data_IF_740890116411
#
_entry.id   IF_740890116411
#
_cell.length_a   1.000
_cell.length_b   1.000
_cell.length_c   1.000
_cell.angle_alpha   90.00
_cell.angle_beta   90.00
_cell.angle_gamma   90.00
#
_symmetry.space_group_name_H-M   'P 1'
#
loop_
_entity.id
_entity.type
_entity.pdbx_description
1 polymer ?
#
# COMPACT_ATOMS: atom_id res chain seq x y z
N UNK A 1 -57.32 -69.17 24.71
CA UNK A 1 -56.61 -70.48 24.53
C UNK A 1 -55.41 -70.57 23.23
N UNK A 2 -54.64 -70.90 23.51
CA UNK A 2 -53.25 -71.03 23.20
C UNK A 2 -53.50 -72.11 21.37
N UNK A 3 -52.61 -71.98 20.52
CA UNK A 3 -51.41 -72.02 19.85
C UNK A 3 -51.31 -71.86 18.77
N UNK A 4 -50.03 -71.72 17.97
CA UNK A 4 -48.94 -71.92 17.06
C UNK A 4 -49.52 -72.19 15.72
N UNK A 5 -48.56 -71.73 14.75
CA UNK A 5 -47.21 -72.14 14.24
C UNK A 5 -46.56 -71.29 12.94
N UNK A 6 -45.33 -71.36 13.16
CA UNK A 6 -44.34 -71.20 12.38
C UNK A 6 -44.77 -70.12 10.81
N UNK A 7 -43.78 -69.03 10.72
CA UNK A 7 -42.59 -69.09 9.71
C UNK A 7 -41.97 -67.80 9.50
N UNK A 8 -40.89 -67.64 9.80
CA UNK A 8 -39.55 -67.24 9.41
C UNK A 8 -39.24 -66.87 8.15
N UNK A 9 -38.68 -65.35 8.88
CA UNK A 9 -38.10 -64.86 7.65
C UNK A 9 -38.05 -63.99 6.09
N UNK A 10 -38.39 -62.91 6.31
CA UNK A 10 -37.79 -61.55 5.29
C UNK A 10 -36.99 -60.61 6.38
N UNK A 11 -35.73 -60.49 5.93
CA UNK A 11 -34.59 -59.33 6.42
C UNK A 11 -35.01 -58.20 5.43
N UNK A 12 -34.97 -57.42 5.64
CA UNK A 12 -35.00 -55.95 4.63
C UNK A 12 -33.80 -55.69 5.23
N UNK A 13 -32.68 -56.15 4.51
CA UNK A 13 -31.33 -55.19 4.39
C UNK A 13 -31.59 -54.04 3.14
N UNK A 14 -30.40 -53.37 3.83
CA UNK A 14 -30.22 -52.32 2.09
C UNK A 14 -31.22 -51.35 1.84
N UNK A 15 -31.28 -49.61 2.10
CA UNK A 15 -29.51 -48.67 1.51
C UNK A 15 -29.96 -47.54 2.16
N UNK A 16 -29.83 -47.28 3.34
CA UNK A 16 -29.82 -45.93 4.06
C UNK A 16 -28.47 -45.29 3.36
N UNK A 17 -28.49 -45.01 2.11
CA UNK A 17 -27.96 -44.23 1.57
C UNK A 17 -27.85 -42.86 2.11
N UNK A 18 -27.33 -42.36 3.34
CA UNK A 18 -26.82 -41.20 4.15
C UNK A 18 -25.47 -40.34 2.90
N UNK A 19 -25.83 -39.72 2.01
CA UNK A 19 -25.14 -39.13 1.30
C UNK A 19 -24.83 -37.78 2.48
N UNK A 20 -23.25 -38.28 3.06
CA UNK A 20 -22.62 -37.26 3.65
C UNK A 20 -21.78 -36.13 2.72
N UNK A 21 -22.48 -35.56 1.97
CA UNK A 21 -21.92 -34.14 1.24
C UNK A 21 -20.40 -33.21 2.33
N UNK A 22 -18.98 -34.45 1.86
CA UNK A 22 -18.16 -33.77 2.49
C UNK A 22 -17.67 -32.90 1.40
N UNK A 23 -18.45 -31.92 2.25
CA UNK A 23 -17.86 -30.28 1.46
C UNK A 23 -16.55 -29.92 2.26
N UNK A 24 -15.82 -30.43 1.02
CA UNK A 24 -14.20 -29.96 1.48
C UNK A 24 -14.56 -28.37 0.53
N UNK A 25 -14.63 -27.78 1.84
CA UNK A 25 -14.17 -26.31 2.14
C UNK A 25 -12.61 -26.53 1.86
N UNK A 26 -11.77 -26.42 0.27
CA UNK A 26 -10.97 -26.12 0.21
C UNK A 26 -10.17 -24.85 0.62
N UNK A 27 -10.08 -24.49 2.19
CA UNK A 27 -9.49 -23.60 2.49
C UNK A 27 -8.35 -22.82 1.82
N UNK A 28 -8.55 -21.83 0.97
CA UNK A 28 -7.24 -21.32 0.40
C UNK A 28 -6.08 -21.37 1.66
N UNK A 29 -5.04 -21.67 1.66
CA UNK A 29 -4.22 -21.91 2.65
C UNK A 29 -3.78 -20.48 2.99
N UNK A 30 -3.96 -20.04 3.73
CA UNK A 30 -3.33 -18.60 4.69
C UNK A 30 -2.19 -18.21 4.69
N UNK A 31 -2.80 -17.07 3.69
CA UNK A 31 -1.61 -16.08 2.93
C UNK A 31 -0.11 -15.83 4.18
N UNK A 32 1.29 -16.42 3.08
CA UNK A 32 2.52 -16.48 4.80
C UNK A 32 2.32 -14.56 5.06
N UNK A 33 2.35 -14.30 6.11
CA UNK A 33 2.54 -13.38 6.67
C UNK A 33 4.29 -13.14 6.85
N UNK A 34 4.62 -11.87 6.93
CA UNK A 34 5.75 -11.84 6.53
C UNK A 34 5.97 -11.25 7.84
N UNK A 35 6.93 -11.48 8.73
CA UNK A 35 7.61 -10.63 10.08
C UNK A 35 8.46 -9.74 9.67
N UNK A 36 7.87 -8.22 10.54
CA UNK A 36 8.05 -6.90 10.57
C UNK A 36 9.86 -7.10 11.17
N UNK A 37 10.53 -6.07 10.11
CA UNK A 37 11.88 -5.99 10.45
C UNK A 37 11.90 -4.59 11.53
N UNK A 38 12.42 -4.88 12.85
CA UNK A 38 12.62 -4.24 13.71
C UNK A 38 13.60 -3.13 13.19
N UNK A 39 13.37 -2.10 13.23
CA UNK A 39 14.00 -0.84 12.45
C UNK A 39 15.80 -0.70 13.60
N UNK A 40 15.32 -1.00 15.25
CA UNK A 40 16.27 -0.96 15.44
C UNK A 40 17.80 -1.75 15.51
N UNK A 41 16.74 -3.45 15.00
CA UNK A 41 18.06 -4.65 15.21
C UNK A 41 18.97 -4.31 13.33
N UNK A 42 18.81 -2.97 12.48
CA UNK A 42 19.47 -2.93 11.46
C UNK A 42 21.06 -2.25 11.56
N UNK A 43 21.90 -2.69 11.98
CA UNK A 43 23.08 -2.36 11.29
C UNK A 43 23.72 -0.75 10.44
N UNK A 44 23.67 0.39 11.12
CA UNK A 44 23.85 1.36 9.66
C UNK A 44 24.86 1.55 9.96
N UNK A 45 25.91 1.06 10.51
CA UNK A 45 27.66 1.26 10.39
C UNK A 45 27.85 0.82 9.31
N UNK A 46 27.61 -0.67 8.48
CA UNK A 46 27.56 -1.02 7.20
C UNK A 46 27.15 -0.32 6.02
N UNK A 47 27.39 0.03 5.19
CA UNK A 47 26.61 -0.05 3.93
C UNK A 47 25.49 -1.05 3.51
N UNK A 48 24.34 -0.19 4.05
CA UNK A 48 23.21 -1.48 3.84
C UNK A 48 22.23 -1.02 2.71
N UNK A 49 21.72 -1.15 1.82
CA UNK A 49 20.88 -1.56 0.79
C UNK A 49 19.69 -1.51 1.41
N UNK A 50 18.85 -0.85 1.33
CA UNK A 50 17.27 -0.75 1.13
C UNK A 50 16.40 -1.16 -0.01
N UNK A 51 15.44 -2.29 -0.62
CA UNK A 51 14.97 -2.54 -1.59
C UNK A 51 13.64 -2.10 -0.83
N UNK A 52 12.95 -1.17 -1.47
CA UNK A 52 11.45 -1.14 -1.44
C UNK A 52 10.68 -0.91 -2.71
N UNK A 53 10.27 -2.02 -3.21
CA UNK A 53 9.58 -2.45 -4.41
C UNK A 53 8.27 -1.11 -4.96
N UNK A 54 8.61 -0.65 -5.54
CA UNK A 54 7.17 0.46 -6.24
C UNK A 54 7.13 0.24 -7.37
N UNK A 55 5.77 0.83 -8.27
CA UNK A 55 5.31 0.92 -9.30
C UNK A 55 4.29 2.24 -9.41
N UNK A 56 4.62 3.26 -10.16
CA UNK A 56 4.56 4.73 -10.31
C UNK A 56 3.18 4.31 -11.10
N UNK A 57 2.19 4.76 -10.98
CA UNK A 57 0.96 5.41 -12.33
C UNK A 57 0.82 6.45 -12.10
N UNK A 58 0.91 7.00 -13.55
CA UNK A 58 -0.39 8.30 -13.78
C UNK A 58 -1.53 8.06 -14.06
N UNK A 59 -2.26 8.34 -13.14
CA UNK A 59 -3.82 8.76 -13.19
C UNK A 59 -4.32 8.54 -15.21
N UNK A 60 -3.44 10.20 -15.45
CA UNK A 60 -3.96 10.73 -16.95
C UNK A 60 -2.97 11.40 -16.87
N UNK A 61 -2.12 10.29 -18.27
CA UNK A 61 -0.57 11.42 -18.77
C UNK A 61 -0.89 10.99 -20.18
N UNK A 62 -0.23 10.03 -20.72
CA UNK A 62 -0.69 9.74 -22.27
C UNK A 62 -1.42 8.64 -22.76
N UNK A 63 -2.16 8.33 -21.57
CA UNK A 63 -3.44 7.63 -21.65
C UNK A 63 -4.96 8.46 -20.88
N UNK A 64 -5.69 8.08 -21.20
CA UNK A 64 -7.01 8.21 -21.05
C UNK A 64 -7.36 7.47 -19.15
N UNK A 65 -8.15 8.34 -18.52
CA UNK A 65 -8.90 7.25 -17.29
C UNK A 65 -9.84 6.15 -17.51
N UNK A 66 -10.31 5.79 -18.63
CA UNK A 66 -10.80 4.34 -18.33
C UNK A 66 -9.87 3.41 -18.64
N UNK A 67 -8.67 3.80 -19.67
CA UNK A 67 -7.51 2.90 -20.39
C UNK A 67 -6.88 2.96 -18.99
N UNK A 68 -6.61 3.58 -18.23
CA UNK A 68 -6.00 2.99 -16.31
C UNK A 68 -6.75 2.16 -15.98
N UNK A 69 -7.96 2.14 -15.91
CA UNK A 69 -8.93 1.58 -15.14
C UNK A 69 -9.00 -0.32 -15.72
N UNK A 70 -8.99 -0.39 -17.12
CA UNK A 70 -9.09 -1.01 -17.84
C UNK A 70 -7.82 -2.30 -18.06
N UNK A 71 -6.99 -1.61 -18.15
CA UNK A 71 -5.43 -2.09 -18.25
C UNK A 71 -4.54 -1.99 -17.43
N UNK A 72 -4.50 -0.91 -16.56
CA UNK A 72 -3.25 -0.29 -16.11
C UNK A 72 -3.14 -0.33 -14.31
N UNK A 73 -4.60 -0.33 -14.02
CA UNK A 73 -5.09 -1.00 -12.44
C UNK A 73 -4.72 -2.91 -12.22
N UNK A 74 -5.86 -3.11 -13.38
CA UNK A 74 -6.21 -4.79 -13.56
C UNK A 74 -4.52 -5.55 -13.75
N UNK A 75 -3.28 -4.72 -14.84
CA UNK A 75 -2.25 -5.47 -14.69
C UNK A 75 -1.63 -6.05 -13.32
N UNK A 76 -1.53 -4.34 -12.68
CA UNK A 76 -0.75 -4.23 -11.57
C UNK A 76 -1.18 -5.00 -10.74
N UNK A 77 -2.50 -5.25 -10.22
CA UNK A 77 -2.97 -6.17 -9.97
C UNK A 77 -2.36 -7.89 -10.05
N UNK A 78 -2.99 -7.97 -11.23
CA UNK A 78 -2.59 -9.80 -12.06
C UNK A 78 -0.79 -9.40 -11.15
N UNK A 79 -0.06 -8.69 -11.70
CA UNK A 79 1.36 -8.87 -12.42
C UNK A 79 1.41 -9.58 -10.34
N UNK A 80 1.11 -8.22 -9.62
CA UNK A 80 1.78 -8.67 -7.89
C UNK A 80 1.07 -9.83 -7.38
N UNK A 81 0.06 -10.08 -7.80
CA UNK A 81 -0.61 -11.65 -7.32
C UNK A 81 0.36 -12.66 -6.96
N UNK A 82 0.79 -12.68 -8.41
CA UNK A 82 1.37 -13.56 -9.32
C UNK A 82 2.78 -13.24 -8.73
N UNK A 83 3.01 -11.90 -8.54
CA UNK A 83 4.51 -12.46 -7.62
C UNK A 83 4.71 -13.03 -6.28
N UNK A 84 3.35 -12.35 -5.42
CA UNK A 84 3.53 -12.81 -3.90
C UNK A 84 2.90 -14.51 -4.30
N UNK A 85 2.65 -15.08 -4.99
CA UNK A 85 2.61 -16.59 -5.23
C UNK A 85 3.86 -17.22 -5.33
N UNK A 86 5.01 -16.26 -6.57
CA UNK A 86 6.02 -17.23 -6.39
C UNK A 86 6.58 -16.69 -5.98
N UNK A 87 6.91 -16.04 -5.42
CA UNK A 87 8.46 -15.03 -4.32
C UNK A 87 7.45 -14.68 -3.16
N UNK A 88 7.68 -15.52 -1.85
CA UNK A 88 7.52 -15.66 -0.34
C UNK A 88 7.85 -14.28 0.20
N UNK A 89 9.12 -13.88 -0.23
CA UNK A 89 9.45 -12.24 0.36
C UNK A 89 9.41 -11.25 -0.25
N UNK A 90 8.50 -11.48 -1.21
CA UNK A 90 8.47 -9.85 -2.29
C UNK A 90 7.21 -9.72 -1.58
N UNK A 91 7.59 -8.13 -1.34
CA UNK A 91 6.87 -6.58 -0.69
C UNK A 91 6.69 -5.57 -1.73
N UNK A 92 5.12 -4.92 -1.78
CA UNK A 92 4.82 -4.00 -2.64
C UNK A 92 4.49 -3.06 -1.57
N UNK A 93 4.47 -1.73 -2.48
CA UNK A 93 4.45 -0.38 -1.87
C UNK A 93 4.10 0.19 -3.13
N UNK A 94 2.61 1.14 -2.94
CA UNK A 94 1.91 1.18 -4.28
C UNK A 94 0.96 3.14 -2.99
N UNK A 95 0.98 3.60 -4.01
CA UNK A 95 0.64 4.95 -3.60
C UNK A 95 -0.31 5.56 -4.38
N UNK A 96 -1.26 6.76 -3.95
CA UNK A 96 -2.80 6.86 -4.30
C UNK A 96 -3.96 6.32 -4.39
N UNK A 97 -4.53 7.07 -3.40
CA UNK A 97 -5.93 6.09 -2.54
C UNK A 97 -7.08 6.11 -3.56
N UNK A 98 -6.77 7.20 -4.65
CA UNK A 98 -7.71 7.20 -5.59
C UNK A 98 -7.84 5.40 -6.42
N UNK A 99 -6.64 5.01 -6.72
CA UNK A 99 -6.46 3.75 -7.44
C UNK A 99 -7.27 2.55 -6.96
N UNK A 100 -7.31 2.62 -5.24
CA UNK A 100 -7.61 1.83 -4.27
C UNK A 100 -9.26 1.77 -4.91
N UNK A 101 -9.53 3.39 -4.51
CA UNK A 101 -11.05 3.60 -4.43
C UNK A 101 -11.66 2.85 -6.25
N UNK A 102 -10.85 3.23 -7.09
CA UNK A 102 -11.36 2.51 -8.41
C UNK A 102 -11.78 1.25 -8.92
N UNK A 103 -9.94 0.41 -8.15
CA UNK A 103 -9.99 -1.17 -7.84
C UNK A 103 -10.96 -1.42 -7.11
N UNK A 104 -11.82 -0.96 -6.19
CA UNK A 104 -13.18 -1.46 -5.22
C UNK A 104 -14.18 -0.77 -6.22
N UNK A 105 -14.26 -0.47 -6.62
CA UNK A 105 -15.19 -0.31 -7.53
C UNK A 105 -15.81 -1.14 -9.15
N UNK A 106 -14.43 -1.60 -9.71
CA UNK A 106 -14.77 -1.66 -11.14
C UNK A 106 -13.85 -3.12 -10.65
N UNK A 107 -12.94 -3.45 -9.50
CA UNK A 107 -12.68 -5.07 -9.87
C UNK A 107 -13.20 -5.23 -8.36
N UNK A 108 -13.81 -5.19 -7.87
CA UNK A 108 -14.46 -5.68 -6.29
C UNK A 108 -14.19 -7.04 -6.12
N UNK A 109 -14.06 -7.93 -6.74
CA UNK A 109 -13.63 -9.71 -6.55
C UNK A 109 -12.10 -9.34 -6.45
N UNK A 110 -11.05 -8.64 -6.80
CA UNK A 110 -9.56 -8.31 -6.25
C UNK A 110 -9.44 -7.27 -5.68
N UNK A 111 -10.12 -6.69 -5.38
CA UNK A 111 -10.38 -5.33 -4.29
C UNK A 111 -10.33 -6.92 -3.18
N UNK A 112 -11.22 -7.29 -2.74
CA UNK A 112 -11.03 -8.42 -1.28
C UNK A 112 -9.88 -9.50 -1.51
N UNK A 113 -9.48 -9.94 -2.52
CA UNK A 113 -8.07 -10.38 -2.73
C UNK A 113 -6.72 -9.24 -2.34
N UNK A 114 -6.52 -7.87 -3.09
CA UNK A 114 -5.99 -7.16 -2.60
C UNK A 114 -6.08 -6.89 -1.10
N UNK A 115 -7.11 -6.69 -0.40
CA UNK A 115 -7.38 -7.05 1.10
C UNK A 115 -6.48 -8.11 1.75
N UNK A 116 -6.53 -9.30 1.74
CA UNK A 116 -6.18 -10.22 1.96
C UNK A 116 -4.61 -10.12 1.74
N UNK A 117 -3.98 -9.58 0.72
CA UNK A 117 -2.58 -8.87 0.64
C UNK A 117 -1.99 -8.51 1.88
N UNK A 118 -3.05 -6.90 1.62
CA UNK A 118 -2.93 -6.02 2.87
C UNK A 118 -2.65 -6.73 3.91
N UNK A 119 -3.17 -7.41 4.54
CA UNK A 119 -4.27 -8.03 5.98
C UNK A 119 -2.76 -8.90 6.29
N UNK A 120 -1.55 -9.47 5.16
CA UNK A 120 -1.01 -10.47 5.10
C UNK A 120 0.27 -9.69 5.32
N UNK A 121 0.18 -8.22 5.37
CA UNK A 121 1.20 -7.69 5.43
C UNK A 121 2.50 -7.71 4.06
N UNK A 122 2.07 -7.56 2.71
CA UNK A 122 2.72 -7.89 1.27
C UNK A 122 2.46 -7.36 0.70
N UNK A 123 1.43 -6.35 0.82
CA UNK A 123 0.80 -4.88 0.43
C UNK A 123 0.53 -4.21 1.22
N UNK A 124 1.91 -2.79 0.67
CA UNK A 124 1.62 -1.49 1.91
C UNK A 124 0.97 -0.25 0.79
N UNK A 125 -0.25 -0.31 1.63
CA UNK A 125 -0.69 1.20 1.08
C UNK A 125 -0.30 2.52 1.48
N UNK A 126 0.73 3.21 0.61
CA UNK A 126 2.05 4.18 1.08
C UNK A 126 1.64 5.84 0.36
N UNK A 127 2.19 6.60 0.93
CA UNK A 127 2.08 8.08 0.45
C UNK A 127 0.60 9.34 1.06
N UNK A 128 -0.24 7.93 1.81
CA UNK A 128 -0.64 8.55 2.59
C UNK A 128 -2.14 9.48 1.87
N UNK A 129 -1.89 9.65 0.32
CA UNK A 129 -2.74 10.89 -0.27
C UNK A 129 -3.72 10.20 -1.32
N UNK A 130 -4.99 10.86 -1.51
CA UNK A 130 -5.64 10.82 -2.47
C UNK A 130 -5.34 10.43 -3.74
N UNK A 131 -3.95 11.24 -4.29
CA UNK A 131 -3.15 11.20 -5.31
C UNK A 131 -1.84 11.52 -5.58
N UNK A 132 -1.06 11.25 -6.03
CA UNK A 132 0.25 11.77 -6.14
C UNK A 132 0.55 13.25 -6.93
N UNK A 133 -0.01 13.96 -6.24
CA UNK A 133 -0.39 15.23 -6.62
C UNK A 133 0.80 16.20 -6.83
N UNK A 134 0.86 17.16 -7.83
CA UNK A 134 1.50 18.59 -7.93
C UNK A 134 1.76 19.38 -6.40
N UNK A 135 2.71 19.80 -6.50
CA UNK A 135 2.43 20.58 -4.74
C UNK A 135 2.76 22.19 -5.06
N UNK A 136 2.95 22.40 -6.51
CA UNK A 136 3.45 24.00 -7.21
C UNK A 136 2.33 24.65 -7.00
N UNK A 137 1.24 24.25 -8.04
CA UNK A 137 0.03 24.56 -8.76
C UNK A 137 -0.96 24.86 -7.49
N UNK A 138 -1.14 23.95 -7.06
CA UNK A 138 -2.42 23.72 -5.70
C UNK A 138 -2.15 24.97 -4.57
N UNK A 139 -3.43 24.92 -4.09
CA UNK A 139 -3.06 25.78 -2.25
C UNK A 139 -2.40 24.75 -1.57
N UNK A 140 -2.00 25.62 -0.60
CA UNK A 140 -1.73 24.55 0.64
C UNK A 140 -2.77 23.87 0.99
N UNK A 141 -4.34 24.48 0.96
CA UNK A 141 -5.53 23.61 1.79
C UNK A 141 -5.76 22.39 0.76
N UNK A 142 -5.60 22.21 -0.31
CA UNK A 142 -5.57 21.78 -1.54
C UNK A 142 -4.89 20.62 -1.12
N UNK A 143 -3.85 20.59 -0.79
CA UNK A 143 -2.24 19.49 -0.54
C UNK A 143 -2.71 18.72 0.83
N UNK A 144 -3.24 19.71 2.09
CA UNK A 144 -3.96 18.93 3.41
C UNK A 144 -5.04 18.17 2.90
N UNK A 145 -6.50 18.88 2.38
CA UNK A 145 -7.26 17.70 1.64
C UNK A 145 -6.64 16.83 0.77
N UNK A 146 -5.82 16.63 0.08
CA UNK A 146 -5.51 15.47 -0.53
C UNK A 146 -4.86 14.10 0.02
N UNK A 147 -3.83 14.73 1.28
CA UNK A 147 -3.42 13.99 2.75
C UNK A 147 -4.64 12.92 3.37
N UNK A 148 -5.46 14.42 4.06
CA UNK A 148 -6.72 14.02 4.70
C UNK A 148 -6.96 13.05 3.92
N UNK A 149 -7.64 13.20 2.80
CA UNK A 149 -8.82 11.84 1.87
C UNK A 149 -8.10 11.24 1.71
N UNK A 150 -6.86 10.65 1.48
CA UNK A 150 -6.32 9.61 1.61
C UNK A 150 -5.80 8.42 2.46
N UNK A 151 -5.64 9.23 3.51
CA UNK A 151 -5.30 8.67 5.53
C UNK A 151 -6.38 8.12 5.55
N UNK A 152 -7.37 8.89 5.69
CA UNK A 152 -8.96 8.50 5.91
C UNK A 152 -9.31 7.73 4.71
N UNK A 153 -9.03 7.30 3.88
CA UNK A 153 -9.77 6.17 2.95
C UNK A 153 -8.94 5.14 3.52
N UNK A 154 -7.74 5.07 3.44
CA UNK A 154 -6.88 3.92 4.13
C UNK A 154 -7.10 3.20 5.49
N UNK A 155 -7.27 3.74 6.37
CA UNK A 155 -7.93 3.75 7.69
C UNK A 155 -9.41 3.74 7.75
N UNK A 156 -9.98 4.33 7.17
CA UNK A 156 -11.50 3.30 7.06
C UNK A 156 -11.66 1.30 6.58
N UNK A 157 -10.43 1.67 4.85
CA UNK A 157 -10.68 0.50 4.22
C UNK A 157 -10.22 -0.67 4.77
N UNK A 158 -8.67 -0.61 5.39
CA UNK A 158 -7.81 -1.15 5.84
C UNK A 158 -7.16 -1.33 7.23
N UNK A 159 -8.07 -0.73 7.60
CA UNK A 159 -6.97 -0.17 8.97
C UNK A 159 -5.99 0.50 9.75
N UNK A 160 -5.58 0.69 8.08
CA UNK A 160 -3.91 0.83 8.28
C UNK A 160 -3.98 2.06 7.85
N UNK A 161 -2.89 2.62 7.58
CA UNK A 161 -2.15 4.11 6.73
C UNK A 161 -0.32 4.51 7.00
N UNK A 162 -0.01 5.17 6.20
CA UNK A 162 1.40 5.06 6.04
C UNK A 162 1.46 6.81 6.73
N UNK A 163 2.84 6.62 7.41
CA UNK A 163 3.18 7.91 8.08
C UNK A 163 4.21 9.10 6.61
N UNK A 164 4.21 8.72 5.55
CA UNK A 164 5.13 8.87 4.77
C UNK A 164 4.04 9.49 3.53
N UNK A 165 4.50 10.80 2.96
CA UNK A 165 4.39 11.50 2.21
C UNK A 165 4.63 11.11 0.75
N UNK A 166 4.33 10.25 -0.46
CA UNK A 166 5.39 9.90 -1.58
C UNK A 166 5.16 10.70 -2.78
N UNK A 167 5.89 11.01 -2.88
CA UNK A 167 5.78 11.96 -4.47
C UNK A 167 7.38 11.76 -4.80
N UNK A 168 7.21 10.72 -6.07
CA UNK A 168 8.41 10.59 -6.52
C UNK A 168 8.26 11.34 -8.05
N UNK A 169 7.31 11.81 -8.51
CA UNK A 169 7.33 12.12 -9.67
C UNK A 169 6.71 13.36 -9.51
N UNK A 170 6.85 14.52 -8.63
CA UNK A 170 6.43 16.00 -8.83
C UNK A 170 7.39 16.70 -9.00
N UNK A 171 7.24 17.53 -9.60
CA UNK A 171 8.28 18.52 -10.36
C UNK A 171 8.67 19.66 -9.25
N UNK A 172 9.22 19.71 -8.50
CA UNK A 172 9.60 20.68 -7.92
C UNK A 172 9.07 20.17 -6.37
N UNK A 173 9.48 21.49 -5.03
CA UNK A 173 9.04 21.00 -3.94
C UNK A 173 8.50 22.43 -3.35
N UNK A 174 8.10 23.66 -2.93
CA UNK A 174 7.67 24.88 -2.46
C UNK A 174 8.97 24.70 -0.80
N UNK A 175 9.53 25.74 -0.32
CA UNK A 175 9.87 25.70 0.90
C UNK A 175 8.79 25.20 2.03
N UNK A 176 7.78 25.75 1.86
CA UNK A 176 7.03 25.42 3.13
C UNK A 176 5.93 23.64 3.18
N UNK A 177 6.52 22.99 1.97
CA UNK A 177 5.82 21.90 1.90
C UNK A 177 6.04 21.04 3.18
N UNK A 178 7.17 20.65 3.85
CA UNK A 178 7.19 20.06 5.16
C UNK A 178 6.31 20.53 6.18
N UNK A 179 6.05 21.79 6.49
CA UNK A 179 5.13 22.19 7.06
C UNK A 179 3.77 21.72 6.93
N UNK A 180 3.66 21.48 5.76
CA UNK A 180 2.30 20.90 5.90
C UNK A 180 1.41 19.57 5.95
N UNK A 181 2.47 18.77 5.72
CA UNK A 181 2.02 17.35 6.46
C UNK A 181 2.59 16.81 7.61
N UNK A 182 3.29 17.67 8.19
CA UNK A 182 3.31 17.43 9.70
C UNK A 182 2.89 18.31 10.85
N UNK A 183 2.61 19.36 10.37
CA UNK A 183 1.51 20.68 11.29
C UNK A 183 -0.17 19.72 11.47
N UNK A 184 -0.22 19.98 9.84
CA UNK A 184 -1.83 19.45 9.46
C UNK A 184 -2.50 18.21 9.21
N UNK A 185 -1.34 16.98 8.95
CA UNK A 185 -2.15 15.85 8.61
C UNK A 185 -1.43 14.60 9.74
N UNK A 186 -0.28 15.35 10.32
CA UNK A 186 0.63 14.07 11.58
C UNK A 186 1.32 13.38 10.24
N UNK A 187 1.87 13.54 8.96
CA UNK A 187 3.17 12.56 9.00
C UNK A 187 4.06 12.93 9.13
N UNK A 188 5.29 12.19 9.28
CA UNK A 188 6.05 12.22 9.81
C UNK A 188 7.72 11.83 8.50
N UNK A 189 7.05 11.54 7.16
CA UNK A 189 8.14 11.41 6.33
C UNK A 189 7.52 11.86 5.48
N UNK A 190 8.31 12.29 4.26
CA UNK A 190 8.11 12.61 2.57
C UNK A 190 9.33 12.17 2.14
N UNK A 191 8.63 11.46 1.03
CA UNK A 191 9.62 10.53 -0.18
C UNK A 191 10.05 11.01 -1.67
N UNK A 192 10.58 11.49 -2.16
CA UNK A 192 10.95 11.67 -3.43
C UNK A 192 12.20 11.27 -4.44
N UNK A 193 11.57 11.33 -5.62
CA UNK A 193 13.01 11.24 -6.96
C UNK A 193 13.14 12.13 -7.56
N UNK A 194 12.31 12.89 -7.95
CA UNK A 194 11.97 14.46 -9.31
C UNK A 194 13.26 15.41 -8.74
N UNK A 195 13.58 15.81 -7.60
CA UNK A 195 14.63 16.69 -7.26
C UNK A 195 16.03 16.28 -7.68
N UNK A 196 16.08 15.09 -8.06
CA UNK A 196 17.53 14.79 -8.53
C UNK A 196 17.74 14.51 -10.15
N UNK A 197 16.58 15.10 -11.36
CA UNK A 197 16.89 14.89 -12.48
C UNK A 197 17.25 16.54 -12.78
N UNK A 198 16.89 17.31 -12.20
CA UNK A 198 17.06 18.77 -12.82
C UNK A 198 18.19 19.84 -12.08
N UNK A 199 18.00 19.62 -10.82
CA UNK A 199 19.07 20.25 -10.00
C UNK A 199 20.32 19.94 -9.36
N UNK A 200 20.28 18.49 -9.64
CA UNK A 200 21.82 17.61 -8.80
C UNK A 200 22.80 17.35 -10.21
N UNK A 201 22.53 17.70 -11.58
CA UNK A 201 23.55 17.28 -12.53
C UNK A 201 24.02 18.57 -13.02
N UNK A 202 23.15 19.83 -12.89
CA UNK A 202 23.86 20.88 -13.59
C UNK A 202 24.21 22.12 -12.56
N UNK A 203 23.63 21.80 -10.93
CA UNK A 203 24.01 23.25 -10.44
C UNK A 203 25.58 23.67 -9.89
N UNK A 204 26.03 24.52 -9.64
CA UNK A 204 27.15 24.89 -9.15
C UNK A 204 26.73 24.44 -7.62
N UNK A 205 27.94 23.79 -7.06
CA UNK A 205 28.15 23.56 -5.68
C UNK A 205 27.47 24.38 -4.61
N UNK A 206 27.12 25.64 -5.03
CA UNK A 206 26.31 26.19 -3.82
C UNK A 206 24.69 25.94 -4.24
N UNK A 207 24.39 25.11 -4.78
CA UNK A 207 22.58 24.39 -4.96
C UNK A 207 23.00 23.27 -4.32
N UNK A 208 24.10 22.51 -4.02
CA UNK A 208 23.70 21.20 -3.52
C UNK A 208 24.14 21.61 -1.82
N UNK A 209 24.65 22.21 -1.94
CA UNK A 209 24.98 23.11 -0.17
C UNK A 209 23.46 23.60 0.33
N UNK A 210 22.60 24.28 -0.94
CA UNK A 210 21.25 24.28 -0.48
C UNK A 210 20.40 23.75 -0.47
N UNK A 211 20.25 22.42 -1.27
CA UNK A 211 19.71 21.35 -0.74
C UNK A 211 20.09 21.18 0.33
N UNK A 212 20.75 20.42 0.55
CA UNK A 212 21.72 19.65 1.71
C UNK A 212 21.31 20.20 3.30
N UNK A 213 21.10 22.06 2.75
CA UNK A 213 20.71 23.01 3.79
C UNK A 213 19.46 22.95 4.08
N UNK A 214 18.22 22.74 3.26
CA UNK A 214 17.32 22.76 3.18
C UNK A 214 16.78 20.79 3.78
N UNK A 215 17.56 20.52 3.28
CA UNK A 215 17.02 18.57 4.46
C UNK A 215 17.33 19.23 5.52
N UNK A 216 18.73 19.79 5.76
CA UNK A 216 18.61 19.87 7.30
C UNK A 216 17.69 20.49 7.90
N UNK A 217 16.73 22.03 7.59
CA UNK A 217 16.03 22.91 7.48
C UNK A 217 14.84 22.03 7.64
N UNK A 218 14.67 21.35 7.31
CA UNK A 218 13.05 20.49 7.42
C UNK A 218 13.41 19.45 8.41
N UNK A 219 14.14 18.65 8.46
CA UNK A 219 14.72 17.70 9.29
C UNK A 219 14.83 18.70 10.87
N UNK A 220 14.91 19.82 11.06
CA UNK A 220 14.80 21.01 12.02
C UNK A 220 13.76 21.53 12.43
N UNK A 221 12.46 21.53 11.68
CA UNK A 221 11.64 22.08 11.46
C UNK A 221 10.67 21.28 13.14
N UNK A 222 10.82 21.57 14.34
CA UNK A 222 9.93 21.35 15.08
C UNK A 222 9.35 22.35 15.66
N UNK A 223 7.65 22.82 15.53
CA UNK A 223 7.14 23.84 15.94
C UNK A 223 6.71 23.08 17.55
N UNK A 224 6.60 21.95 17.62
CA UNK A 224 6.26 21.82 19.03
C UNK A 224 7.40 21.26 20.04
N UNK A 225 7.75 21.03 21.12
CA UNK A 225 8.28 19.66 21.82
C UNK A 225 8.27 18.38 21.61
N UNK A 226 6.83 18.00 21.33
CA UNK A 226 6.30 16.88 21.22
C UNK A 226 5.76 16.26 19.82
N UNK A 227 6.53 17.12 18.52
CA UNK A 227 6.45 16.24 17.81
C UNK A 227 7.45 15.57 16.69
N UNK A 228 7.04 14.51 16.32
CA UNK A 228 8.26 13.54 15.69
C UNK A 228 9.15 14.49 14.94
N UNK A 229 10.34 14.35 15.04
CA UNK A 229 10.91 14.80 13.64
C UNK A 229 10.73 14.44 11.99
N UNK A 230 10.36 15.36 11.79
CA UNK A 230 10.43 15.07 10.06
C UNK A 230 11.21 14.69 9.05
N UNK A 231 11.40 13.30 8.46
CA UNK A 231 12.47 12.64 7.98
C UNK A 231 12.18 12.77 6.76
N UNK A 232 12.97 13.14 5.38
CA UNK A 232 13.41 13.04 3.65
C UNK A 232 13.86 11.85 4.25
N UNK A 233 13.42 11.09 3.01
CA UNK A 233 14.18 10.01 2.80
C UNK A 233 13.57 10.05 0.76
N UNK A 234 15.22 10.02 0.34
CA UNK A 234 14.96 9.72 -1.10
C UNK A 234 15.27 8.36 -1.74
N UNK A 235 14.46 8.12 -2.42
CA UNK A 235 14.85 6.58 -3.84
C UNK A 235 15.32 7.34 -4.22
N UNK A 236 16.39 6.62 -4.82
CA UNK A 236 17.62 6.80 -5.35
C UNK A 236 16.89 5.55 -6.96
#
# INVERSE_FOLDING_TARGET
MLNRSEKTKVGIMTCLLTATLLSAETSKPAKPVLKPIDPASIDLTQPTLFLAPYSHLDDIWRWNYPQVIRDFLKSTLDDNFAAFEKYPDHVFNWSGASRYSMIKEYYPEKYEELKAWIAAGRWFPCGSSWVENDTNIPGSESIIRQILLGRTYFINEFGVSSDEYMLPDCFGFPYSLPSIPVSGAGLVRMVNQSSQHSMAAIMPGFMKRCIQRMQKLWSGCKRTKSAPAFRLTFII
#
